data_IF_995576651769
#
_entry.id   IF_995576651769
#
_cell.length_a   1.000
_cell.length_b   1.000
_cell.length_c   1.000
_cell.angle_alpha   90.00
_cell.angle_beta   90.00
_cell.angle_gamma   90.00
#
_symmetry.space_group_name_H-M   'P 1'
#
loop_
_entity.id
_entity.type
_entity.pdbx_description
1 polymer ?
#
# COMPACT_ATOMS: atom_id res chain seq x y z
N UNK A 1 28.67 -32.78 0.42
CA UNK A 1 28.40 -31.55 0.70
C UNK A 1 27.11 -30.94 1.15
N UNK A 2 26.41 -30.97 2.15
CA UNK A 2 25.51 -31.32 2.86
C UNK A 2 24.33 -30.59 2.75
N UNK A 3 23.28 -31.30 1.99
CA UNK A 3 22.18 -31.43 1.87
C UNK A 3 21.73 -31.21 3.32
N UNK A 4 20.97 -29.85 3.80
CA UNK A 4 20.14 -28.69 4.47
C UNK A 4 18.85 -28.25 3.63
N UNK A 5 18.04 -29.32 2.73
CA UNK A 5 17.37 -28.90 2.16
C UNK A 5 15.88 -29.50 3.32
N UNK A 6 15.30 -29.44 3.91
CA UNK A 6 14.10 -30.10 4.39
C UNK A 6 13.88 -31.08 5.50
N UNK A 7 15.14 -30.59 7.02
CA UNK A 7 15.18 -31.98 7.89
C UNK A 7 14.23 -31.27 8.59
N UNK A 8 14.00 -29.67 8.80
CA UNK A 8 12.69 -29.17 9.81
C UNK A 8 11.71 -29.74 9.70
N UNK A 9 11.17 -29.93 8.25
CA UNK A 9 9.87 -30.51 8.44
C UNK A 9 8.73 -31.88 8.53
N UNK A 10 10.01 -32.64 8.80
CA UNK A 10 9.49 -33.96 8.95
C UNK A 10 8.62 -34.54 7.85
N UNK A 11 8.16 -36.11 8.08
CA UNK A 11 7.37 -36.90 6.95
C UNK A 11 6.35 -36.48 6.81
N UNK A 12 5.63 -34.93 7.52
CA UNK A 12 3.95 -34.53 7.75
C UNK A 12 3.91 -32.91 7.48
N UNK A 13 4.53 -31.93 7.27
CA UNK A 13 4.36 -30.95 6.93
C UNK A 13 3.62 -31.08 5.48
N UNK A 14 2.05 -31.41 5.43
CA UNK A 14 1.41 -30.72 4.52
C UNK A 14 1.37 -29.54 4.68
N UNK A 15 1.42 -28.50 3.36
CA UNK A 15 1.06 -27.43 3.77
C UNK A 15 -0.84 -27.51 2.84
N UNK A 16 -1.43 -27.68 3.75
CA UNK A 16 -2.94 -27.79 3.10
C UNK A 16 -3.60 -26.64 2.78
N UNK A 17 -3.88 -25.73 1.91
CA UNK A 17 -4.98 -24.76 1.83
C UNK A 17 -6.24 -25.38 2.54
N UNK A 18 -7.47 -25.00 3.39
CA UNK A 18 -8.42 -25.17 4.10
C UNK A 18 -9.67 -25.73 2.93
N UNK A 19 -9.22 -25.10 1.43
CA UNK A 19 -10.45 -25.17 0.67
C UNK A 19 -9.80 -25.18 -0.87
N UNK A 20 -10.79 -26.05 -1.44
CA UNK A 20 -10.10 -26.83 -2.68
C UNK A 20 -10.28 -25.75 -3.77
N UNK A 21 -9.09 -24.69 -4.10
CA UNK A 21 -8.28 -24.06 -5.06
C UNK A 21 -7.43 -24.09 -5.41
N UNK A 22 -5.79 -25.12 -5.74
CA UNK A 22 -4.91 -25.21 -5.09
C UNK A 22 -3.86 -24.56 -5.67
N UNK A 23 -4.17 -22.67 -4.81
CA UNK A 23 -2.97 -21.78 -5.23
C UNK A 23 -1.40 -22.24 -4.97
N UNK A 24 -0.67 -22.31 -5.95
CA UNK A 24 0.89 -22.28 -6.00
C UNK A 24 1.32 -22.08 -4.58
N UNK A 25 1.87 -22.71 -4.26
CA UNK A 25 2.60 -22.11 -2.54
C UNK A 25 3.81 -22.51 -2.53
N UNK A 26 4.70 -20.99 -2.88
CA UNK A 26 6.21 -20.96 -2.83
C UNK A 26 6.73 -21.09 -1.66
N UNK A 27 8.30 -21.55 -1.07
CA UNK A 27 9.22 -20.73 0.00
C UNK A 27 9.54 -19.12 -0.90
N UNK A 28 8.80 -18.40 0.21
CA UNK A 28 9.85 -16.71 -0.05
C UNK A 28 10.65 -16.52 0.59
N UNK A 29 10.97 -17.16 2.17
CA UNK A 29 12.03 -16.35 3.04
C UNK A 29 12.44 -17.58 3.94
N UNK A 30 13.15 -17.31 4.25
CA UNK A 30 13.87 -18.36 5.96
C UNK A 30 14.68 -17.28 6.42
N UNK A 31 13.96 -16.43 7.60
CA UNK A 31 14.38 -15.47 8.42
C UNK A 31 15.15 -16.27 9.78
N UNK A 32 16.09 -15.98 10.40
CA UNK A 32 17.01 -16.93 11.11
C UNK A 32 17.31 -15.48 12.25
N UNK A 33 17.02 -15.79 13.58
CA UNK A 33 17.03 -14.76 14.76
C UNK A 33 17.88 -15.66 15.75
N UNK A 34 17.71 -14.96 16.58
CA UNK A 34 17.93 -15.80 18.24
C UNK A 34 17.21 -16.35 18.45
N UNK A 35 17.42 -17.90 18.35
CA UNK A 35 16.70 -19.16 19.41
C UNK A 35 15.34 -19.78 18.07
N UNK A 36 15.31 -18.49 17.58
CA UNK A 36 14.21 -18.80 17.00
C UNK A 36 14.37 -18.72 14.84
N UNK A 37 13.36 -19.35 14.32
CA UNK A 37 13.51 -19.12 12.83
C UNK A 37 11.58 -18.60 12.44
N UNK A 38 11.70 -17.91 10.88
CA UNK A 38 10.52 -17.74 10.57
C UNK A 38 10.46 -18.27 9.35
N UNK A 39 9.28 -18.56 8.93
CA UNK A 39 9.80 -19.62 7.14
C UNK A 39 8.26 -18.52 7.04
N UNK A 40 8.67 -17.68 5.52
CA UNK A 40 7.51 -16.87 4.91
C UNK A 40 7.53 -17.91 3.47
N UNK A 41 6.11 -18.04 3.24
CA UNK A 41 5.35 -19.05 2.18
C UNK A 41 4.59 -17.68 1.81
N UNK A 42 4.96 -17.67 0.48
CA UNK A 42 4.12 -17.40 -0.98
C UNK A 42 3.11 -17.57 -1.12
N UNK A 43 1.40 -17.29 -1.40
CA UNK A 43 0.23 -18.54 -1.93
C UNK A 43 0.10 -17.16 -3.25
N UNK A 44 0.07 -18.02 -4.13
CA UNK A 44 -0.54 -16.92 -5.65
C UNK A 44 -2.08 -18.44 -5.79
N UNK A 45 -3.05 -17.36 -6.04
CA UNK A 45 -4.20 -17.80 -6.23
C UNK A 45 -4.16 -18.53 -8.04
N UNK A 46 -4.80 -19.89 -8.30
CA UNK A 46 -4.50 -19.86 -10.14
C UNK A 46 -5.51 -19.15 -11.02
N UNK A 47 -4.45 -18.93 -11.82
CA UNK A 47 -5.29 -18.55 -13.04
C UNK A 47 -5.39 -16.49 -12.78
N UNK A 48 -4.90 -16.26 -11.40
CA UNK A 48 -4.95 -15.19 -11.13
C UNK A 48 -3.09 -14.14 -11.50
N UNK A 49 -2.42 -14.29 -12.17
CA UNK A 49 -1.27 -13.08 -12.76
C UNK A 49 -1.52 -12.28 -13.57
N UNK A 50 -2.29 -11.42 -12.89
CA UNK A 50 -2.46 -10.16 -13.51
C UNK A 50 -1.28 -8.78 -12.96
N UNK A 51 -0.89 -8.01 -13.84
CA UNK A 51 -0.18 -7.29 -13.80
C UNK A 51 0.21 -6.32 -12.24
N UNK A 52 -0.48 -7.04 -11.49
CA UNK A 52 -0.94 -5.95 -10.03
C UNK A 52 -1.25 -7.29 -8.85
N UNK A 53 -1.47 -7.95 -9.36
CA UNK A 53 -1.70 -9.57 -8.17
C UNK A 53 -0.64 -9.76 -7.32
N UNK A 54 -0.30 -9.92 -6.25
CA UNK A 54 0.77 -10.06 -5.19
C UNK A 54 0.40 -11.29 -4.47
N UNK A 55 1.33 -12.08 -4.22
CA UNK A 55 1.20 -13.29 -3.71
C UNK A 55 0.83 -13.08 -2.12
N UNK A 56 -0.28 -14.19 -1.59
CA UNK A 56 -0.54 -13.71 -0.30
C UNK A 56 0.69 -14.78 0.95
N UNK A 57 1.41 -13.49 1.76
CA UNK A 57 2.24 -13.95 2.90
C UNK A 57 1.62 -14.86 3.62
N UNK A 58 2.38 -15.82 3.97
CA UNK A 58 2.23 -16.58 5.44
C UNK A 58 3.35 -16.83 6.30
N UNK A 59 3.61 -16.79 7.45
CA UNK A 59 4.69 -16.79 8.41
C UNK A 59 4.03 -18.42 9.86
N UNK A 60 5.68 -19.36 9.26
CA UNK A 60 5.76 -20.17 10.04
C UNK A 60 6.70 -19.76 11.19
N UNK A 61 6.38 -19.71 12.64
CA UNK A 61 7.16 -19.37 13.51
C UNK A 61 8.18 -20.77 14.30
N UNK A 62 9.45 -20.81 14.08
CA UNK A 62 10.18 -21.99 14.98
C UNK A 62 11.05 -21.35 16.45
N UNK A 63 10.41 -22.30 17.10
CA UNK A 63 11.45 -22.11 17.88
C UNK A 63 12.77 -22.93 18.28
N UNK A 64 14.13 -22.56 18.43
CA UNK A 64 14.83 -23.72 18.30
C UNK A 64 15.28 -24.30 19.70
N UNK A 65 14.90 -25.82 19.76
CA UNK A 65 14.86 -26.49 20.89
C UNK A 65 15.49 -27.87 20.45
N UNK A 66 16.72 -28.20 20.66
CA UNK A 66 17.66 -28.89 20.74
C UNK A 66 18.03 -29.24 19.33
N UNK A 67 18.14 -30.53 18.57
CA UNK A 67 18.12 -30.72 17.46
C UNK A 67 17.47 -30.41 16.43
N UNK A 68 16.22 -30.02 16.62
CA UNK A 68 15.26 -30.19 15.80
C UNK A 68 14.19 -28.72 15.58
N UNK A 69 14.26 -27.57 15.34
CA UNK A 69 13.37 -26.36 15.60
C UNK A 69 11.85 -26.85 16.14
N UNK A 70 10.96 -26.60 16.56
CA UNK A 70 9.44 -26.59 17.17
C UNK A 70 8.96 -25.85 16.23
N UNK A 71 8.01 -26.33 15.18
CA UNK A 71 7.02 -25.10 15.35
C UNK A 71 6.17 -24.57 16.85
N UNK A 72 5.97 -23.46 16.62
CA UNK A 72 5.35 -22.70 17.96
C UNK A 72 3.54 -22.13 17.35
N UNK A 73 3.77 -21.05 16.02
CA UNK A 73 2.87 -20.47 15.85
C UNK A 73 2.88 -20.68 14.32
N UNK A 74 1.38 -20.36 13.70
CA UNK A 74 1.40 -19.93 12.11
C UNK A 74 0.17 -18.77 11.76
N UNK A 75 0.98 -17.72 11.07
CA UNK A 75 0.27 -16.96 10.84
C UNK A 75 -0.31 -16.55 9.42
N UNK A 76 -1.36 -17.27 8.95
CA UNK A 76 -1.85 -17.34 7.77
C UNK A 76 -2.37 -16.15 7.02
N UNK A 77 -1.76 -15.97 5.62
CA UNK A 77 -2.37 -14.83 4.68
C UNK A 77 -2.28 -13.16 5.69
N UNK A 78 -0.97 -12.99 6.59
CA UNK A 78 -0.98 -11.69 7.43
C UNK A 78 -0.72 -10.44 6.50
N UNK A 79 -0.64 -10.71 5.23
CA UNK A 79 -0.22 -9.85 4.57
C UNK A 79 -0.17 -10.01 2.70
N UNK A 80 -0.31 -9.17 1.88
CA UNK A 80 0.06 -9.20 0.51
C UNK A 80 1.23 -8.87 0.40
N UNK A 81 1.93 -9.28 -0.56
CA UNK A 81 3.37 -9.51 -0.73
C UNK A 81 2.65 -7.59 -1.74
N UNK A 82 4.67 -7.61 -1.99
CA UNK A 82 4.98 -6.03 -2.75
C UNK A 82 5.52 -6.56 -4.03
N UNK A 83 5.69 -7.25 -4.63
CA UNK A 83 5.59 -7.79 -6.00
C UNK A 83 4.41 -7.71 -6.91
N UNK A 84 5.05 -7.33 -8.07
CA UNK A 84 4.13 -7.76 -9.50
C UNK A 84 4.09 -9.00 -9.40
N UNK A 85 2.97 -9.70 -10.60
CA UNK A 85 2.88 -10.61 -11.27
C UNK A 85 3.08 -12.32 -10.01
N UNK A 86 2.18 -12.06 -8.96
CA UNK A 86 2.22 -12.94 -8.11
C UNK A 86 3.64 -13.49 -7.64
N UNK A 87 4.82 -12.43 -7.51
CA UNK A 87 5.95 -11.86 -6.60
C UNK A 87 5.52 -11.78 -5.27
N UNK A 88 6.22 -12.29 -4.24
CA UNK A 88 6.63 -11.68 -2.88
C UNK A 88 6.91 -10.20 -2.86
N UNK A 89 8.20 -10.20 -3.44
CA UNK A 89 8.89 -9.34 -3.51
C UNK A 89 10.56 -10.52 -2.24
N UNK A 90 11.68 -9.42 -2.52
CA UNK A 90 12.81 -9.93 -1.41
C UNK A 90 12.46 -9.71 -0.25
N UNK A 91 12.63 -10.83 0.43
CA UNK A 91 11.89 -10.60 2.34
C UNK A 91 13.25 -10.94 3.17
N UNK A 92 13.78 -10.28 3.97
CA UNK A 92 15.26 -10.02 4.47
C UNK A 92 14.43 -10.27 6.08
N UNK A 93 15.43 -10.40 6.80
CA UNK A 93 14.98 -10.14 8.35
C UNK A 93 15.56 -8.36 8.86
N UNK A 94 14.90 -7.89 9.67
CA UNK A 94 15.23 -6.48 10.31
C UNK A 94 15.10 -6.93 11.96
N UNK A 95 15.37 -5.78 12.22
CA UNK A 95 15.22 -5.84 13.65
C UNK A 95 14.49 -4.02 13.87
N UNK A 96 13.83 -4.11 14.94
CA UNK A 96 13.31 -2.85 15.41
C UNK A 96 13.32 -2.39 16.82
N UNK A 97 14.42 -2.51 17.66
CA UNK A 97 14.62 -2.12 18.67
C UNK A 97 14.87 -3.46 19.37
N UNK A 98 14.00 -3.76 20.29
CA UNK A 98 14.07 -5.32 20.60
C UNK A 98 13.06 -6.19 19.92
N UNK A 99 12.26 -5.88 19.03
CA UNK A 99 11.93 -6.51 18.12
C UNK A 99 12.11 -7.40 17.25
N UNK A 100 12.19 -8.16 16.95
CA UNK A 100 12.46 -9.09 15.41
C UNK A 100 11.40 -8.65 14.07
N UNK A 101 11.84 -9.13 13.11
CA UNK A 101 11.41 -8.52 11.85
C UNK A 101 11.40 -9.03 10.58
N UNK A 102 10.71 -8.42 9.66
CA UNK A 102 11.43 -8.07 7.85
C UNK A 102 11.15 -6.86 7.31
N UNK A 103 11.32 -6.86 6.19
CA UNK A 103 11.31 -5.90 5.28
C UNK A 103 10.81 -7.33 4.33
N UNK A 104 9.83 -6.46 3.30
CA UNK A 104 9.24 -6.85 2.37
C UNK A 104 9.53 -5.55 1.14
N UNK A 105 10.37 -6.54 -0.12
CA UNK A 105 10.70 -5.08 -0.92
C UNK A 105 9.72 -4.95 -1.89
N UNK A 106 8.98 -4.21 -2.71
CA UNK A 106 8.28 -4.08 -3.49
C UNK A 106 8.30 -3.15 -4.62
N UNK A 107 7.93 -3.20 -5.84
CA UNK A 107 8.19 -2.46 -6.69
C UNK A 107 6.91 -2.47 -7.85
N UNK A 108 6.95 -1.50 -8.76
CA UNK A 108 6.08 -1.37 -9.86
C UNK A 108 6.66 -1.12 -11.02
N UNK A 109 6.04 -1.11 -12.19
CA UNK A 109 6.76 -0.27 -13.46
C UNK A 109 6.16 -0.42 -14.66
N UNK A 110 5.18 1.20 -14.83
CA UNK A 110 4.17 1.53 -15.36
C UNK A 110 4.64 2.68 -16.20
N UNK A 111 4.51 2.66 -17.78
CA UNK A 111 4.58 3.18 -18.85
C UNK A 111 6.33 3.68 -19.00
N UNK A 112 7.28 3.40 -18.72
CA UNK A 112 8.61 3.25 -18.35
C UNK A 112 9.34 3.81 -17.44
N UNK A 113 8.02 4.09 -16.47
CA UNK A 113 8.57 4.54 -15.01
C UNK A 113 8.96 3.42 -14.08
N UNK A 114 9.35 3.21 -13.34
CA UNK A 114 9.98 2.15 -12.25
C UNK A 114 9.73 2.99 -10.44
N UNK A 115 8.87 2.16 -9.49
CA UNK A 115 9.12 2.46 -8.56
C UNK A 115 9.52 1.40 -7.56
N UNK A 116 9.91 1.66 -6.50
CA UNK A 116 10.53 0.63 -5.48
C UNK A 116 10.12 1.44 -3.83
N UNK A 117 9.38 0.40 -3.24
CA UNK A 117 9.17 0.69 -2.13
C UNK A 117 9.93 -0.49 -0.90
N UNK A 118 9.51 -0.54 0.45
CA UNK A 118 9.76 -1.68 0.96
C UNK A 118 8.70 -1.30 2.86
N UNK A 119 8.37 -2.92 2.74
CA UNK A 119 7.00 -2.44 3.54
C UNK A 119 7.96 -3.25 4.89
N UNK A 120 7.47 -3.16 5.80
CA UNK A 120 8.25 -2.99 7.56
C UNK A 120 7.34 -3.89 8.38
N UNK A 121 7.73 -5.01 9.01
CA UNK A 121 6.59 -5.94 10.10
C UNK A 121 7.55 -6.44 11.14
N UNK A 122 6.79 -5.82 12.40
CA UNK A 122 7.51 -6.31 13.81
C UNK A 122 6.97 -7.71 14.38
N UNK A 123 7.19 -8.40 14.33
CA UNK A 123 7.03 -9.60 15.66
C UNK A 123 6.90 -9.26 17.08
N UNK A 124 5.97 -8.41 17.10
CA UNK A 124 5.11 -8.22 18.62
C UNK A 124 3.98 -9.13 19.30
N UNK A 125 3.75 -9.36 20.64
CA UNK A 125 3.11 -9.95 21.30
C UNK A 125 2.01 -11.19 20.60
N UNK A 126 3.34 -12.12 20.21
CA UNK A 126 2.75 -13.21 19.12
C UNK A 126 1.70 -12.62 17.80
N UNK A 127 1.90 -11.69 17.34
CA UNK A 127 0.98 -11.26 16.50
C UNK A 127 2.55 -10.37 14.98
N UNK A 128 2.22 -10.20 13.90
CA UNK A 128 3.14 -9.61 13.04
C UNK A 128 2.58 -8.41 12.87
N UNK A 129 2.70 -7.20 13.11
CA UNK A 129 2.62 -5.60 13.21
C UNK A 129 2.84 -5.19 11.73
N UNK A 130 2.36 -4.59 10.75
CA UNK A 130 2.92 -3.98 9.66
C UNK A 130 3.14 -2.01 10.79
N UNK A 131 4.47 -2.05 10.53
CA UNK A 131 4.98 -0.71 10.67
C UNK A 131 4.99 0.42 9.47
N UNK A 132 4.65 0.01 8.64
CA UNK A 132 4.14 1.07 7.03
C UNK A 132 5.08 0.78 5.93
N UNK A 133 5.36 1.58 4.74
CA UNK A 133 6.44 1.43 4.08
C UNK A 133 6.94 2.94 3.98
N UNK A 134 8.20 2.44 3.28
CA UNK A 134 8.64 3.47 2.65
C UNK A 134 9.62 3.62 1.09
N UNK A 135 9.36 4.49 0.40
CA UNK A 135 9.42 4.92 -1.04
C UNK A 135 10.87 4.82 -0.93
N UNK A 136 11.84 3.49 -1.39
CA UNK A 136 12.88 3.13 -1.38
C UNK A 136 13.84 3.11 -3.04
N UNK A 137 12.94 3.35 -3.85
CA UNK A 137 13.51 3.83 -5.42
C UNK A 137 12.80 4.11 -6.52
N UNK A 138 12.92 4.98 -7.71
CA UNK A 138 12.55 5.43 -8.50
C UNK A 138 13.46 5.57 -9.81
N UNK A 139 12.52 5.27 -11.22
CA UNK A 139 13.83 5.68 -12.47
C UNK A 139 12.74 5.68 -13.84
N UNK A 140 13.46 6.42 -14.33
CA UNK A 140 12.44 7.26 -15.62
C UNK A 140 12.71 6.77 -16.64
N UNK A 141 13.65 5.34 -16.80
CA UNK A 141 14.61 5.18 -18.03
C UNK A 141 14.24 4.31 -18.76
N UNK A 142 12.69 3.69 -18.74
CA UNK A 142 11.52 3.11 -20.04
C UNK A 142 11.07 3.93 -20.64
N UNK A 143 10.98 5.45 -19.72
CA UNK A 143 9.85 6.24 -20.09
C UNK A 143 10.80 7.84 -20.99
N UNK A 144 12.01 8.08 -20.82
CA UNK A 144 12.74 9.06 -21.00
C UNK A 144 13.47 8.63 -22.31
N UNK A 145 13.30 9.17 -23.58
CA UNK A 145 14.44 8.97 -24.67
C UNK A 145 15.42 9.56 -25.13
N UNK A 146 15.89 10.32 -24.50
CA UNK A 146 17.13 10.80 -24.41
C UNK A 146 18.13 10.73 -23.16
N UNK A 147 18.85 9.24 -23.13
CA UNK A 147 20.00 8.71 -22.08
C UNK A 147 20.38 10.01 -20.80
N UNK A 148 20.79 10.97 -21.77
CA UNK A 148 21.11 12.20 -20.84
C UNK A 148 20.66 12.59 -19.85
N UNK A 149 18.95 12.71 -19.69
CA UNK A 149 18.17 12.55 -19.09
C UNK A 149 17.40 11.60 -18.03
N UNK A 150 18.01 10.19 -18.34
CA UNK A 150 17.59 8.99 -17.40
C UNK A 150 18.60 9.65 -16.07
N UNK A 151 16.99 9.42 -14.66
CA UNK A 151 17.34 9.56 -13.57
C UNK A 151 17.12 7.80 -12.68
N UNK A 152 18.18 7.40 -12.03
CA UNK A 152 18.06 6.43 -11.24
C UNK A 152 18.08 6.65 -9.84
N UNK A 153 17.19 6.08 -9.08
CA UNK A 153 16.66 6.48 -7.34
C UNK A 153 17.46 4.86 -6.87
N UNK A 154 18.07 4.56 -5.94
CA UNK A 154 18.17 3.58 -5.31
C UNK A 154 18.43 3.97 -3.76
N UNK A 155 18.01 3.42 -2.39
CA UNK A 155 17.59 3.57 -1.04
C UNK A 155 17.89 2.70 -0.78
N UNK A 156 19.07 2.36 0.17
CA UNK A 156 19.45 1.73 1.28
C UNK A 156 18.91 1.66 2.79
N UNK A 157 18.21 0.52 2.98
CA UNK A 157 17.49 1.04 4.64
C UNK A 157 18.45 -0.01 5.28
N UNK A 158 18.49 1.07 6.84
CA UNK A 158 18.78 0.95 7.71
C UNK A 158 18.14 0.74 8.93
N UNK A 159 17.62 -0.77 9.29
CA UNK A 159 17.27 -0.87 10.65
C UNK A 159 18.19 -1.31 11.85
N UNK A 160 17.52 -1.26 13.34
CA UNK A 160 18.21 -1.59 14.39
C UNK A 160 18.40 -0.76 15.21
N UNK A 161 18.19 0.57 14.86
CA UNK A 161 18.55 1.92 15.01
C UNK A 161 18.08 1.99 16.72
N UNK A 162 18.75 2.46 17.80
CA UNK A 162 18.29 3.08 19.14
C UNK A 162 16.99 3.26 19.38
N UNK A 163 16.58 4.35 18.27
CA UNK A 163 15.09 4.52 18.14
C UNK A 163 14.54 3.18 17.21
N UNK A 164 13.78 2.05 17.78
CA UNK A 164 13.03 1.33 17.34
C UNK A 164 11.67 1.37 16.45
N UNK A 165 11.18 2.60 16.54
CA UNK A 165 10.37 3.04 15.42
C UNK A 165 10.78 3.97 14.33
N UNK A 166 12.17 4.20 14.24
CA UNK A 166 13.02 4.59 12.93
C UNK A 166 13.82 3.53 12.37
N UNK A 167 13.72 4.18 10.96
CA UNK A 167 14.58 3.39 9.90
C UNK A 167 15.50 4.55 9.30
N UNK A 168 16.53 4.35 8.62
CA UNK A 168 17.30 5.18 8.17
C UNK A 168 17.21 4.54 6.74
N UNK A 169 16.96 5.88 5.57
CA UNK A 169 17.34 5.01 4.67
C UNK A 169 18.76 6.40 3.72
N UNK A 170 19.08 5.71 2.94
CA UNK A 170 20.29 6.74 2.60
C UNK A 170 20.34 6.59 0.83
N UNK A 171 19.70 7.19 -0.12
CA UNK A 171 19.00 7.56 -1.08
C UNK A 171 20.91 8.22 -1.92
N UNK A 172 20.81 7.14 -3.24
CA UNK A 172 21.71 7.53 -4.21
C UNK A 172 20.72 8.11 -5.19
N UNK A 173 21.23 9.29 -5.76
CA UNK A 173 20.23 9.79 -7.01
C UNK A 173 21.97 9.39 -8.24
N UNK A 174 21.67 9.05 -9.25
CA UNK A 174 22.41 8.72 -10.19
C UNK A 174 21.88 9.50 -11.18
N UNK A 175 22.63 10.07 -12.33
CA UNK A 175 22.25 10.88 -13.72
C UNK A 175 23.22 10.83 -14.37
N UNK A 176 22.80 10.55 -16.24
CA UNK A 176 23.67 10.54 -16.84
C UNK A 176 24.73 11.75 -16.89
N UNK A 177 24.16 12.57 -16.53
CA UNK A 177 24.83 14.26 -16.79
C UNK A 177 25.71 14.67 -15.55
N UNK A 178 25.39 13.70 -14.51
CA UNK A 178 26.42 14.79 -13.52
C UNK A 178 26.77 12.96 -12.05
N UNK A 179 27.45 13.73 -11.29
CA UNK A 179 28.05 12.90 -10.13
C UNK A 179 27.05 12.32 -9.33
N UNK A 180 27.17 11.28 -8.88
CA UNK A 180 25.96 10.80 -7.59
C UNK A 180 25.58 12.15 -6.73
N UNK A 181 24.25 12.07 -6.78
CA UNK A 181 23.92 12.91 -5.03
C UNK A 181 23.63 11.94 -4.07
N UNK A 182 24.05 12.21 -3.02
CA UNK A 182 23.32 10.91 -2.10
C UNK A 182 22.63 12.18 -1.14
N UNK A 183 21.56 11.49 -0.43
CA UNK A 183 20.86 12.04 0.88
C UNK A 183 20.23 10.76 1.76
N UNK A 184 19.90 11.39 3.00
CA UNK A 184 19.81 10.59 4.00
C UNK A 184 18.32 11.14 4.57
N UNK A 185 17.82 10.28 4.90
CA UNK A 185 16.52 10.30 5.63
C UNK A 185 16.20 9.25 6.75
N UNK A 186 15.42 9.84 7.32
CA UNK A 186 15.03 9.68 9.02
C UNK A 186 13.89 9.36 8.73
N UNK A 187 13.01 8.22 8.55
CA UNK A 187 11.68 7.93 8.55
C UNK A 187 11.04 6.99 9.61
N UNK A 188 10.18 7.74 10.35
CA UNK A 188 8.70 7.18 11.71
C UNK A 188 7.80 6.75 11.42
N UNK A 189 7.69 5.50 11.90
CA UNK A 189 6.81 4.61 12.07
C UNK A 189 5.40 5.15 13.27
N UNK A 190 4.30 5.60 12.37
CA UNK A 190 3.27 5.92 13.89
C UNK A 190 2.29 5.16 13.14
N UNK A 191 1.28 5.03 13.83
CA UNK A 191 0.08 3.73 13.14
C UNK A 191 0.19 3.31 12.22
N UNK A 192 0.95 2.26 11.96
CA UNK A 192 1.20 1.99 11.07
C UNK A 192 1.39 2.58 9.50
N UNK A 193 2.20 3.72 9.59
CA UNK A 193 2.51 4.27 8.37
C UNK A 193 4.16 5.07 9.01
N UNK A 194 5.15 5.12 7.73
CA UNK A 194 6.32 6.22 7.82
C UNK A 194 6.03 7.53 7.61
N UNK A 195 6.35 8.32 7.89
CA UNK A 195 6.14 9.97 8.41
C UNK A 195 7.65 9.83 8.17
N UNK A 196 8.22 11.25 7.08
CA UNK A 196 9.66 11.75 7.30
C UNK A 196 9.95 12.49 8.40
N UNK A 197 10.61 11.99 9.15
CA UNK A 197 10.92 12.65 10.81
C UNK A 197 12.39 14.15 10.20
N UNK A 198 13.46 13.64 9.40
CA UNK A 198 14.04 14.29 9.35
C UNK A 198 15.07 13.88 7.87
N UNK A 199 16.45 14.67 7.65
CA UNK A 199 17.21 14.53 6.00
C UNK A 199 16.06 15.46 5.11
N UNK A 200 16.30 14.09 3.85
CA UNK A 200 16.17 15.13 2.45
C UNK A 200 15.70 13.98 1.50
N UNK A 201 14.75 14.13 0.61
CA UNK A 201 14.30 12.94 -0.48
C UNK A 201 14.83 13.69 -1.55
N UNK A 202 15.37 12.99 -2.76
CA UNK A 202 15.28 13.38 -4.09
C UNK A 202 14.02 13.54 -4.61
N UNK A 203 13.69 15.17 -4.99
CA UNK A 203 12.76 15.32 -5.73
C UNK A 203 12.07 14.55 -6.41
N UNK A 204 12.51 13.92 -7.66
CA UNK A 204 12.02 12.88 -7.99
C UNK A 204 11.36 12.00 -7.50
N UNK A 205 12.00 11.33 -6.36
CA UNK A 205 11.29 10.60 -5.37
C UNK A 205 9.93 11.26 -4.86
N UNK A 206 9.92 12.39 -4.48
CA UNK A 206 8.59 12.99 -4.14
C UNK A 206 7.49 13.00 -5.25
N UNK A 207 8.15 13.37 -6.12
CA UNK A 207 6.96 13.14 -7.15
C UNK A 207 6.35 12.33 -7.92
N UNK A 208 7.15 11.57 -7.97
CA UNK A 208 7.02 9.82 -8.28
C UNK A 208 6.09 8.93 -7.07
N UNK A 209 5.79 9.09 -6.44
CA UNK A 209 5.29 8.82 -5.01
C UNK A 209 3.98 9.72 -4.39
N UNK A 210 3.77 10.98 -4.94
CA UNK A 210 3.04 12.01 -4.73
C UNK A 210 2.88 12.09 -3.29
N UNK A 211 4.47 12.18 -2.43
CA UNK A 211 4.16 12.10 -1.39
C UNK A 211 3.72 13.93 -0.73
N UNK A 212 3.03 13.92 0.10
CA UNK A 212 2.00 15.15 0.47
C UNK A 212 3.17 15.58 1.68
N UNK A 213 2.78 16.77 1.47
CA UNK A 213 3.60 18.11 2.11
C UNK A 213 4.40 18.02 3.68
N UNK A 214 2.91 17.07 4.12
CA UNK A 214 3.38 16.87 5.43
C UNK A 214 4.17 15.28 5.79
N UNK A 215 4.41 14.98 4.47
CA UNK A 215 5.20 13.69 5.06
C UNK A 215 6.50 14.19 4.32
N UNK A 216 6.81 15.30 3.73
CA UNK A 216 8.02 15.63 3.83
C UNK A 216 8.75 17.13 4.21
N UNK A 217 7.78 17.42 5.22
CA UNK A 217 8.19 19.11 5.65
C UNK A 217 9.59 19.49 5.50
N UNK A 218 8.67 21.03 4.84
CA UNK A 218 9.99 22.25 4.64
C UNK A 218 11.27 22.29 4.90
N UNK A 219 12.43 22.14 4.36
CA UNK A 219 13.68 23.04 4.47
C UNK A 219 14.69 21.91 5.92
N UNK A 220 13.94 20.42 6.16
CA UNK A 220 14.94 19.65 6.43
C UNK A 220 14.67 20.16 7.94
N UNK A 221 13.65 20.43 8.65
CA UNK A 221 13.54 21.01 10.06
C UNK A 221 12.03 19.97 10.15
N UNK A 222 12.45 19.08 11.29
CA UNK A 222 11.57 18.10 12.03
C UNK A 222 10.22 18.39 12.17
N UNK A 223 9.55 17.71 12.16
CA UNK A 223 7.81 18.19 12.25
C UNK A 223 7.70 17.65 13.62
N UNK A 224 7.62 18.85 14.80
CA UNK A 224 7.61 18.56 16.23
C UNK A 224 6.40 17.14 16.63
N UNK A 225 6.89 16.39 17.94
CA UNK A 225 6.10 15.53 17.81
C UNK A 225 4.56 16.72 18.66
N UNK A 226 3.56 17.12 18.09
CA UNK A 226 2.47 17.92 18.41
C UNK A 226 1.45 16.42 18.90
N UNK A 227 1.40 16.26 20.21
CA UNK A 227 0.09 15.33 20.70
C UNK A 227 -0.95 16.10 19.77
N UNK A 228 -2.20 14.89 19.21
CA UNK A 228 -3.27 15.22 18.31
C UNK A 228 -4.05 16.82 18.73
N UNK A 229 -3.70 17.59 17.69
CA UNK A 229 -4.49 19.01 17.65
C UNK A 229 -4.65 19.24 15.84
N UNK A 230 -5.37 19.90 15.59
CA UNK A 230 -6.93 19.93 14.68
C UNK A 230 -6.37 20.10 13.38
N UNK A 231 -7.84 19.24 12.79
CA UNK A 231 -8.07 19.17 10.96
C UNK A 231 -7.75 20.57 10.97
N UNK A 232 -6.31 20.61 9.60
CA UNK A 232 -6.02 21.82 8.89
C UNK A 232 -7.22 22.40 8.74
N UNK A 233 -7.07 24.49 8.33
CA UNK A 233 -8.30 25.21 7.81
C UNK A 233 -8.13 24.87 6.45
N UNK A 234 -9.41 24.92 5.87
CA UNK A 234 -9.46 25.08 4.43
C UNK A 234 -8.93 25.80 3.38
N UNK A 235 -7.73 25.72 2.49
CA UNK A 235 -6.96 26.34 2.09
C UNK A 235 -6.23 25.61 1.12
N UNK A 236 -5.96 24.34 1.16
CA UNK A 236 -4.92 23.59 -0.19
C UNK A 236 -5.88 23.29 -0.99
N UNK A 237 -5.25 23.13 -2.29
CA UNK A 237 -5.93 22.76 -3.37
C UNK A 237 -6.10 20.91 -2.92
N UNK A 238 -7.32 20.07 -3.27
CA UNK A 238 -7.52 18.72 -2.96
C UNK A 238 -6.61 18.39 -4.09
N UNK A 239 -6.00 17.36 -3.67
CA UNK A 239 -5.31 16.53 -4.15
C UNK A 239 -5.83 15.35 -3.98
N UNK A 240 -6.40 14.29 -5.02
CA UNK A 240 -6.83 13.23 -4.59
C UNK A 240 -7.20 12.48 -6.22
N UNK A 241 -6.69 12.00 -6.54
CA UNK A 241 -7.05 11.31 -7.77
C UNK A 241 -6.97 9.58 -7.27
N UNK A 242 -8.21 9.42 -7.68
CA UNK A 242 -8.28 7.88 -6.84
C UNK A 242 -8.53 6.99 -8.17
N UNK A 243 -7.92 5.75 -8.42
CA UNK A 243 -8.74 4.94 -9.10
C UNK A 243 -8.92 3.24 -9.00
N UNK A 244 -9.03 2.29 -9.51
CA UNK A 244 -9.37 0.95 -9.71
C UNK A 244 -8.52 0.63 -9.91
N UNK A 245 -7.13 1.05 -10.39
CA UNK A 245 -5.37 0.69 -9.84
C UNK A 245 -4.70 1.58 -8.53
N UNK A 246 -4.94 2.23 -7.90
CA UNK A 246 -4.34 2.15 -7.24
C UNK A 246 -4.05 1.13 -5.73
N UNK A 247 -2.49 1.24 -5.70
CA UNK A 247 -2.18 0.21 -4.68
C UNK A 247 -2.38 1.15 -3.23
N UNK A 248 -2.34 0.19 -2.35
CA UNK A 248 -2.42 0.18 -0.87
C UNK A 248 -3.70 0.51 -0.34
N UNK A 249 -5.30 -0.23 -1.04
CA UNK A 249 -6.25 -0.34 -0.80
C UNK A 249 -6.42 -1.39 0.22
N UNK A 250 -6.85 -1.56 1.21
CA UNK A 250 -7.37 -2.41 2.47
C UNK A 250 -8.62 -2.64 2.46
N UNK A 251 -9.19 -4.01 2.70
CA UNK A 251 -10.18 -4.37 2.75
C UNK A 251 -11.06 -3.04 3.88
N UNK A 252 -12.37 -2.50 3.32
CA UNK A 252 -13.24 -1.92 4.28
C UNK A 252 -13.32 -2.34 5.04
N UNK A 253 -13.62 -0.90 6.38
CA UNK A 253 -14.51 -1.41 7.85
C UNK A 253 -15.79 -2.65 7.42
N UNK A 254 -16.30 -3.23 8.08
CA UNK A 254 -17.78 -3.68 7.89
C UNK A 254 -18.89 -2.90 7.52
N UNK A 255 -18.42 -2.24 8.45
CA UNK A 255 -19.85 -0.67 8.00
C UNK A 255 -19.63 -0.11 6.59
N UNK A 256 -18.80 0.04 6.27
CA UNK A 256 -18.50 0.54 4.87
C UNK A 256 -18.31 -0.86 3.83
N UNK A 257 -18.11 -1.75 3.88
CA UNK A 257 -18.93 -3.11 3.09
C UNK A 257 -19.70 -3.13 2.87
N UNK A 258 -20.87 -3.57 4.26
CA UNK A 258 -22.22 -3.44 4.62
C UNK A 258 -22.53 -2.34 3.62
N UNK A 259 -22.51 -0.89 3.87
CA UNK A 259 -23.02 -0.55 2.71
C UNK A 259 -23.06 -0.88 1.32
N UNK A 260 -21.86 -0.76 0.87
CA UNK A 260 -21.51 -1.11 -0.43
C UNK A 260 -22.66 -2.33 -1.06
N UNK A 261 -22.47 -3.20 -0.08
CA UNK A 261 -22.85 -4.35 -0.71
C UNK A 261 -24.41 -4.18 -0.65
N UNK A 262 -25.16 -3.30 -0.25
CA UNK A 262 -26.78 -2.83 -0.50
C UNK A 262 -26.87 -2.08 -1.09
N UNK A 263 -25.82 -1.40 -2.52
CA UNK A 263 -26.03 -1.09 -2.84
C UNK A 263 -26.13 -2.06 -4.63
N UNK A 264 -26.95 -1.25 -5.61
CA UNK A 264 -26.91 -2.17 -6.29
C UNK A 264 -26.39 -1.94 -7.64
N UNK A 265 -25.27 -1.43 -7.37
CA UNK A 265 -23.75 -1.39 -8.68
C UNK A 265 -22.78 -2.75 -7.96
N UNK A 266 -22.93 -3.44 -6.80
CA UNK A 266 -22.45 -4.64 -5.99
C UNK A 266 -22.60 -5.72 -7.07
N UNK A 267 -21.51 -6.47 -7.54
CA UNK A 267 -21.45 -7.56 -8.15
C UNK A 267 -20.76 -8.05 -6.99
N UNK A 268 -22.01 -9.09 -6.95
CA UNK A 268 -21.54 -10.11 -5.00
C UNK A 268 -20.80 -10.63 -5.19
N UNK A 269 -19.89 -11.70 -6.42
CA UNK A 269 -18.82 -11.95 -6.51
C UNK A 269 -17.16 -11.32 -6.18
N UNK A 270 -17.43 -10.13 -5.89
CA UNK A 270 -16.13 -9.22 -5.77
C UNK A 270 -15.75 -8.82 -4.23
N UNK A 271 -14.48 -9.05 -4.16
CA UNK A 271 -13.99 -8.50 -2.77
C UNK A 271 -13.35 -7.13 -2.75
N UNK A 272 -14.59 -6.59 -1.87
CA UNK A 272 -14.23 -5.11 -2.01
C UNK A 272 -12.66 -4.25 -0.89
N UNK A 273 -12.29 -3.61 -1.51
CA UNK A 273 -10.98 -2.98 -1.40
C UNK A 273 -11.22 -1.67 -1.22
N UNK A 274 -10.64 -0.57 -0.58
CA UNK A 274 -10.82 0.50 -0.27
C UNK A 274 -10.00 1.46 0.61
N UNK A 275 -9.90 2.57 0.51
CA UNK A 275 -9.52 3.79 1.24
C UNK A 275 -10.05 5.06 2.11
N UNK A 276 -9.56 5.23 3.11
CA UNK A 276 -10.19 6.57 3.79
C UNK A 276 -9.34 8.14 2.40
N UNK A 277 -10.47 8.53 1.75
CA UNK A 277 -10.41 10.03 0.98
C UNK A 277 -10.86 11.28 1.58
N UNK A 278 -10.36 12.02 0.81
CA UNK A 278 -10.88 13.77 1.61
C UNK A 278 -11.52 14.41 0.44
N UNK A 279 -12.61 13.83 -0.15
CA UNK A 279 -13.91 14.59 -1.07
C UNK A 279 -14.53 15.56 0.35
N UNK A 280 -14.48 15.58 1.08
CA UNK A 280 -15.15 15.89 2.15
C UNK A 280 -14.35 16.63 3.18
N UNK A 281 -14.97 17.93 3.42
CA UNK A 281 -14.35 18.86 4.58
C UNK A 281 -14.91 18.43 5.63
N UNK A 282 -16.39 17.76 6.11
CA UNK A 282 -16.49 17.47 7.43
C UNK A 282 -15.79 16.84 8.27
N UNK A 283 -15.83 17.53 9.16
CA UNK A 283 -15.35 16.88 10.80
C UNK A 283 -16.29 16.12 11.24
N UNK A 284 -17.35 16.02 10.85
CA UNK A 284 -18.11 14.93 11.34
C UNK A 284 -18.60 13.73 10.80
N UNK A 285 -17.76 13.82 9.78
CA UNK A 285 -17.87 12.20 8.31
C UNK A 285 -16.77 11.50 8.06
N UNK A 286 -16.19 10.67 8.08
CA UNK A 286 -15.09 9.94 7.15
C UNK A 286 -15.75 9.50 5.47
N UNK A 287 -14.90 10.02 5.07
CA UNK A 287 -15.22 9.31 3.08
C UNK A 287 -14.24 8.14 2.93
N UNK A 288 -14.83 7.30 2.11
CA UNK A 288 -14.08 6.01 1.74
C UNK A 288 -14.14 5.86 0.14
N UNK A 289 -12.91 5.77 -0.42
CA UNK A 289 -13.16 5.49 -1.90
C UNK A 289 -12.85 3.78 -2.00
N UNK A 290 -13.88 3.34 -2.51
CA UNK A 290 -14.26 1.52 -2.38
C UNK A 290 -13.94 1.84 -3.45
N UNK A 291 -13.59 0.11 -4.45
CA UNK A 291 -13.77 -0.20 -5.79
C UNK A 291 -13.64 -1.87 -5.20
N UNK A 292 -12.88 -2.84 -6.66
CA UNK A 292 -12.61 -4.40 -5.95
C UNK A 292 -11.33 -4.12 -6.68
N UNK A 293 -11.39 -5.80 -5.37
CA UNK A 293 -9.92 -6.12 -5.45
C UNK A 293 -8.87 -6.34 -6.97
N UNK A 294 -9.93 -7.07 -7.89
CA UNK A 294 -9.68 -7.46 -8.93
C UNK A 294 -10.56 -7.08 -10.34
N UNK A 295 -10.59 -5.40 -10.27
CA UNK A 295 -11.24 -4.62 -11.40
C UNK A 295 -12.66 -5.14 -11.86
N UNK A 296 -13.27 -6.66 -11.22
CA UNK A 296 -14.42 -7.10 -11.39
C UNK A 296 -15.12 -6.58 -12.86
N UNK A 297 -14.13 -6.91 -13.68
CA UNK A 297 -14.06 -5.88 -14.90
C UNK A 297 -15.21 -6.00 -15.82
N UNK A 298 -15.79 -5.15 -16.20
CA UNK A 298 -16.80 -4.40 -16.87
C UNK A 298 -16.47 -4.53 -18.36
N UNK A 299 -14.73 -5.02 -18.75
CA UNK A 299 -14.36 -4.16 -20.14
C UNK A 299 -13.62 -3.01 -20.16
N UNK A 300 -12.48 -2.60 -20.74
CA UNK A 300 -12.00 -1.39 -21.02
C UNK A 300 -11.30 -0.70 -20.10
N UNK A 301 -11.07 -0.96 -18.55
CA UNK A 301 -10.06 -0.43 -17.69
C UNK A 301 -11.55 0.24 -16.40
N UNK A 302 -12.44 -0.34 -16.55
CA UNK A 302 -13.23 0.58 -15.69
C UNK A 302 -13.95 -0.32 -14.75
N UNK A 303 -14.13 -0.33 -14.21
CA UNK A 303 -14.66 -1.00 -12.41
C UNK A 303 -15.73 -0.42 -11.69
N UNK A 304 -16.42 -1.08 -11.01
CA UNK A 304 -17.38 -0.54 -10.04
C UNK A 304 -16.13 0.21 -8.74
N UNK A 305 -17.16 1.54 -9.30
CA UNK A 305 -16.29 2.30 -7.58
C UNK A 305 -17.25 2.92 -6.96
N UNK A 306 -17.10 3.31 -5.84
CA UNK A 306 -17.89 3.86 -4.48
C UNK A 306 -17.06 5.22 -4.22
N UNK A 307 -18.21 6.13 -3.46
CA UNK A 307 -17.65 6.99 -2.35
C UNK A 307 -18.74 6.30 -1.24
N UNK A 308 -18.09 6.34 -0.12
CA UNK A 308 -18.54 6.00 0.66
C UNK A 308 -18.47 6.82 2.33
N UNK A 309 -19.47 7.60 2.85
CA UNK A 309 -19.89 8.64 4.02
C UNK A 309 -19.92 7.84 5.14
N UNK A 310 -19.32 7.66 6.09
CA UNK A 310 -19.78 7.49 7.40
C UNK A 310 -19.33 8.39 8.30
N UNK A 311 -20.82 8.80 9.24
CA UNK A 311 -20.92 9.97 10.17
C UNK A 311 -20.40 9.23 11.38
N UNK A 312 -20.20 10.17 12.14
CA UNK A 312 -19.68 9.76 13.49
C UNK A 312 -20.72 9.38 14.46
N UNK A 313 -21.94 9.59 13.79
CA UNK A 313 -22.98 8.57 14.59
C UNK A 313 -24.18 8.71 13.60
N UNK A 314 -24.41 7.09 13.30
CA UNK A 314 -24.87 7.20 12.12
C UNK A 314 -24.69 5.53 11.24
N UNK A 315 -25.39 5.00 10.62
CA UNK A 315 -24.94 4.03 9.37
C UNK A 315 -24.34 4.71 8.43
N UNK A 316 -22.82 4.37 7.78
CA UNK A 316 -22.21 4.61 6.64
C UNK A 316 -23.21 4.07 5.69
N UNK A 317 -23.01 5.44 4.27
CA UNK A 317 -24.13 5.15 3.08
C UNK A 317 -23.49 5.36 2.08
N UNK A 318 -23.24 5.05 0.73
CA UNK A 318 -23.13 5.14 -0.31
C UNK A 318 -23.59 6.75 -0.60
N UNK A 319 -22.62 7.43 -0.76
CA UNK A 319 -22.65 9.18 -1.43
C UNK A 319 -22.54 9.15 -3.37
N UNK A 320 -21.84 8.17 -4.03
CA UNK A 320 -21.60 7.31 -4.77
C UNK A 320 -21.44 6.24 -5.53
N UNK A 321 -21.82 5.93 -6.44
CA UNK A 321 -21.62 4.49 -7.17
C UNK A 321 -21.45 4.43 -8.49
N UNK A 322 -20.75 3.79 -9.11
CA UNK A 322 -20.96 3.41 -10.84
C UNK A 322 -19.38 2.83 -11.47
N UNK A 323 -19.94 2.78 -12.39
CA UNK A 323 -18.89 1.65 -13.30
C UNK A 323 -17.89 2.84 -14.08
N UNK A 324 -16.68 2.95 -12.83
CA UNK A 324 -15.78 3.83 -13.82
C UNK A 324 -14.54 3.82 -13.18
N UNK A 325 -13.07 4.58 -14.35
CA UNK A 325 -12.04 3.88 -13.96
C UNK A 325 -11.54 5.03 -12.71
N UNK A 326 -11.61 6.51 -12.91
CA UNK A 326 -11.09 6.90 -11.76
C UNK A 326 -11.56 8.60 -11.57
N UNK A 327 -12.11 8.90 -9.72
CA UNK A 327 -12.57 10.11 -8.95
C UNK A 327 -11.47 11.08 -8.81
N UNK A 328 -11.61 12.27 -9.67
CA UNK A 328 -10.77 13.54 -9.22
C UNK A 328 -11.57 14.12 -8.58
N UNK A 329 -11.17 14.60 -7.27
CA UNK A 329 -11.46 16.01 -6.77
C UNK A 329 -11.54 17.21 -7.28
N UNK A 330 -12.15 17.57 -7.24
CA UNK A 330 -12.42 19.37 -7.85
C UNK A 330 -11.82 20.29 -7.20
N UNK A 331 -11.81 21.99 -7.04
CA UNK A 331 -12.00 22.80 -5.95
C UNK A 331 -13.12 23.23 -5.58
N UNK A 332 -13.71 23.05 -6.52
CA UNK A 332 -15.45 23.38 -6.38
C UNK A 332 -16.50 22.90 -5.13
N UNK A 333 -17.03 23.74 -4.27
CA UNK A 333 -17.34 23.43 -3.26
C UNK A 333 -18.93 23.26 -2.71
N UNK A 334 -19.70 21.66 -2.95
CA UNK A 334 -21.15 21.89 -2.34
C UNK A 334 -21.72 21.64 -1.27
N UNK A 335 -21.82 22.56 -0.21
CA UNK A 335 -22.04 21.69 1.00
C UNK A 335 -20.64 21.35 1.58
N UNK A 336 -20.87 20.25 2.06
CA UNK A 336 -18.85 20.01 3.10
C UNK A 336 -18.60 19.46 2.10
N UNK A 337 -19.11 18.97 1.03
CA UNK A 337 -18.44 18.28 -0.03
C UNK A 337 -17.77 19.01 -1.53
N UNK A 338 -16.39 18.45 -2.03
CA UNK A 338 -15.98 18.70 -3.18
C UNK A 338 -16.40 17.99 -4.49
N UNK A 339 -16.95 19.07 -5.63
CA UNK A 339 -17.32 18.20 -6.59
C UNK A 339 -16.16 17.02 -7.23
N UNK A 340 -16.75 16.40 -7.83
CA UNK A 340 -15.57 15.09 -8.26
C UNK A 340 -15.71 15.07 -9.52
N UNK A 341 -14.88 14.76 -10.45
CA UNK A 341 -14.44 14.85 -11.89
C UNK A 341 -14.47 13.46 -11.95
N UNK A 342 -15.37 12.42 -12.84
CA UNK A 342 -15.59 11.19 -12.84
C UNK A 342 -14.59 10.58 -14.01
N UNK A 343 -13.70 9.88 -14.37
CA UNK A 343 -13.30 9.72 -15.35
C UNK A 343 -14.07 7.76 -15.72
N UNK A 344 -14.28 8.24 -17.00
CA UNK A 344 -15.03 6.94 -17.51
C UNK A 344 -14.09 5.73 -18.50
N UNK A 345 -12.73 6.35 -18.26
CA UNK A 345 -11.93 5.33 -19.35
C UNK A 345 -10.24 5.68 -19.24
N UNK A 346 -9.83 4.34 -18.44
CA UNK A 346 -8.18 4.26 -18.69
C UNK A 346 -6.94 4.74 -20.16
N UNK A 347 -7.92 5.00 -21.05
CA UNK A 347 -6.95 5.31 -22.48
C UNK A 347 -7.34 7.10 -22.47
N UNK A 348 -8.32 7.49 -21.74
CA UNK A 348 -8.29 8.98 -22.17
C UNK A 348 -8.78 9.46 -20.63
N UNK A 349 -7.92 10.18 -20.21
CA UNK A 349 -8.18 10.71 -18.92
C UNK A 349 -9.48 11.76 -18.84
N UNK A 350 -9.57 12.69 -20.07
CA UNK A 350 -10.39 13.71 -20.30
C UNK A 350 -12.03 12.94 -20.74
N UNK A 351 -12.02 11.76 -20.64
CA UNK A 351 -13.63 11.04 -20.90
C UNK A 351 -14.09 11.20 -19.54
N UNK A 352 -14.50 12.25 -19.17
CA UNK A 352 -15.28 11.96 -17.75
C UNK A 352 -16.58 12.97 -17.56
N UNK A 353 -17.40 12.75 -16.18
CA UNK A 353 -18.13 13.57 -16.42
C UNK A 353 -18.35 14.05 -14.69
N UNK A 354 -18.54 15.97 -14.80
CA UNK A 354 -18.61 16.35 -13.41
C UNK A 354 -19.83 15.89 -12.79
N UNK A 355 -19.58 15.77 -11.18
CA UNK A 355 -20.55 15.66 -10.01
C UNK A 355 -20.39 16.52 -8.69
N UNK A 356 -21.69 17.16 -8.57
CA UNK A 356 -21.45 17.87 -7.11
C UNK A 356 -22.73 17.16 -6.63
N UNK A 357 -22.27 17.59 -5.55
CA UNK A 357 -23.08 16.26 -4.26
C UNK A 357 -24.56 17.59 -4.16
N UNK A 358 -25.66 16.93 -4.08
CA UNK A 358 -26.43 17.49 -3.62
C UNK A 358 -27.32 18.01 -2.39
N UNK A 359 -26.76 17.32 -1.31
CA UNK A 359 -26.69 17.44 0.10
C UNK A 359 -27.14 15.73 0.88
N UNK A 360 -27.24 14.69 -0.65
CA UNK A 360 -27.70 13.55 -0.09
C UNK A 360 -26.45 12.22 -0.50
N UNK A 361 -26.28 12.91 -2.00
CA UNK A 361 -25.18 12.04 -3.16
C UNK A 361 -24.69 13.15 -4.35
N UNK A 362 -23.86 12.31 -5.06
CA UNK A 362 -23.44 13.18 -5.84
C UNK A 362 -24.19 12.91 -7.36
N UNK A 363 -24.47 13.76 -8.05
CA UNK A 363 -25.39 14.12 -9.34
C UNK A 363 -24.47 14.74 -10.39
N UNK A 364 -24.63 14.06 -11.39
CA UNK A 364 -23.90 14.83 -12.49
C UNK A 364 -24.44 16.19 -12.62
N UNK A 365 -23.34 16.77 -12.65
CA UNK A 365 -23.68 18.43 -12.83
C UNK A 365 -24.47 18.27 -14.34
N UNK A 366 -25.60 19.32 -14.72
CA UNK A 366 -26.07 19.88 -15.81
C UNK A 366 -27.50 18.74 -15.99
N UNK A 367 -27.64 17.65 -14.69
CA UNK A 367 -28.72 16.86 -15.36
C UNK A 367 -29.85 17.63 -14.20
#
# INVERSE_FOLDING_TARGET
>A
MHEVKAIAFGNKARFRAADSSEGCTSLAALLKFAGSRVLITATTDQGESAHGQSAHLSAYFFRDSGATPRLVTVKRNFADGNGSWGNAGDITAARFGSDDGMMVSGGMSQQGYSSHSMDFYAFRNGGIMSLGTVPVGWENGGAETDDSKVVTITGRVETGLPQPDRVRVTYTRSAASGDDQSSVAIWHSQAGKFVLEAGSLPQELVAGFDLAADVVARNGTPVAPTDAAPIPAAGGKPSGIWSINDTGMATPSPDVAEAVKGDPNYPPICKLVGKEVLPSLSVHAKTWFVTTSNRCDAGGGVGPVWIVSVPSAGKASVVFSGFRHAIRVESTLHGEFHDVFVNGDADNPDSGEMYSFDGTIYRKSGS
#
